data_IF_018069104382
#
_entry.id   IF_018069104382
#
_cell.length_a   1.000
_cell.length_b   1.000
_cell.length_c   1.000
_cell.angle_alpha   90.00
_cell.angle_beta   90.00
_cell.angle_gamma   90.00
#
_symmetry.space_group_name_H-M   'P 1'
#
loop_
_entity.id
_entity.type
_entity.pdbx_description
1 polymer ?
#
# COMPACT_ATOMS: atom_id res chain seq x y z
N UNK A 1 -4.01 5.94 4.83
CA UNK A 1 -3.67 5.44 5.96
C UNK A 1 -4.84 4.63 6.54
N UNK A 2 -6.07 4.73 6.28
CA UNK A 2 -7.19 3.99 6.38
C UNK A 2 -7.51 2.74 5.62
N UNK A 3 -7.01 2.83 4.35
CA UNK A 3 -7.02 1.62 3.92
C UNK A 3 -6.73 0.27 4.54
N UNK A 4 -5.26 0.43 5.23
CA UNK A 4 -4.85 -0.65 5.84
C UNK A 4 -4.97 -0.96 6.92
N UNK A 5 -5.75 -0.05 8.21
CA UNK A 5 -6.51 -0.09 9.28
C UNK A 5 -7.85 -1.20 9.11
N UNK A 6 -8.68 -0.50 7.81
CA UNK A 6 -9.98 -1.16 7.61
C UNK A 6 -9.73 -3.55 7.05
N UNK A 7 -8.70 -2.97 6.73
CA UNK A 7 -8.77 -4.77 6.16
C UNK A 7 -7.26 -5.46 7.34
N UNK A 8 -7.23 -4.77 8.91
CA UNK A 8 -6.66 -5.50 9.89
C UNK A 8 -4.91 -5.95 9.42
N UNK A 9 -4.69 -5.29 8.23
CA UNK A 9 -3.08 -5.61 7.63
C UNK A 9 -1.95 -5.12 8.05
N UNK A 10 -0.84 -5.82 8.79
CA UNK A 10 0.00 -4.90 9.36
C UNK A 10 1.53 -4.56 7.24
N UNK A 11 1.70 -3.93 7.92
CA UNK A 11 2.99 -3.57 6.77
C UNK A 11 3.54 -4.61 5.80
N UNK A 12 3.90 -5.19 7.03
CA UNK A 12 4.61 -6.77 6.52
C UNK A 12 3.51 -7.52 5.54
N UNK A 13 2.59 -7.97 6.01
CA UNK A 13 1.37 -8.69 5.21
C UNK A 13 1.42 -7.73 4.14
N UNK A 14 0.87 -6.84 4.10
CA UNK A 14 0.58 -5.73 2.57
C UNK A 14 1.92 -6.38 2.31
N UNK A 15 2.88 -5.98 2.36
CA UNK A 15 4.27 -5.97 1.48
C UNK A 15 4.08 -7.73 0.65
N UNK A 16 4.09 -8.57 1.67
CA UNK A 16 4.07 -9.99 1.56
C UNK A 16 3.14 -10.09 0.42
N UNK A 17 1.98 -9.48 0.07
CA UNK A 17 0.86 -9.79 -0.63
C UNK A 17 1.21 -8.84 -1.76
N UNK A 18 1.98 -7.95 -2.17
CA UNK A 18 2.36 -7.46 -3.33
C UNK A 18 3.86 -7.26 -3.47
N UNK A 19 3.99 -8.87 -3.04
CA UNK A 19 5.92 -9.12 -3.09
C UNK A 19 6.56 -8.20 -3.28
N UNK A 20 6.72 -7.20 -2.17
CA UNK A 20 7.18 -5.58 -1.95
C UNK A 20 7.95 -6.14 -0.66
N UNK A 21 8.65 -4.92 -0.47
CA UNK A 21 9.60 -4.60 0.73
C UNK A 21 8.43 -4.04 1.81
N UNK A 22 8.43 -4.40 3.05
CA UNK A 22 7.63 -3.59 3.72
C UNK A 22 8.17 -2.29 4.10
N UNK A 23 9.13 -1.96 3.89
CA UNK A 23 10.18 -0.53 3.93
C UNK A 23 9.23 0.40 2.74
N UNK A 24 9.23 -0.59 1.73
CA UNK A 24 8.47 0.42 0.84
C UNK A 24 7.00 0.38 1.42
N UNK A 25 6.40 0.07 1.48
CA UNK A 25 5.21 0.64 1.94
C UNK A 25 5.19 1.62 3.14
N UNK A 26 6.45 1.43 4.06
CA UNK A 26 6.12 2.27 4.95
C UNK A 26 6.47 3.66 4.68
N UNK A 27 7.19 3.95 3.45
CA UNK A 27 7.69 4.79 2.39
C UNK A 27 6.82 5.49 2.09
N UNK A 28 6.21 4.76 1.64
CA UNK A 28 4.33 5.01 0.65
C UNK A 28 2.98 5.81 1.45
N UNK A 29 3.37 5.07 3.21
CA UNK A 29 2.26 5.29 3.87
C UNK A 29 2.99 6.76 4.65
N UNK A 30 4.22 6.78 4.40
CA UNK A 30 5.00 8.20 4.66
C UNK A 30 5.23 9.36 3.60
N UNK A 31 4.59 9.22 2.41
CA UNK A 31 4.88 9.78 1.48
C UNK A 31 6.01 10.26 0.92
N UNK A 32 7.42 9.34 1.28
CA UNK A 32 8.54 9.34 0.69
C UNK A 32 9.04 8.57 0.03
N UNK A 33 7.85 7.56 -0.71
CA UNK A 33 8.86 6.62 -1.71
C UNK A 33 7.94 7.43 -2.83
N UNK A 34 9.10 7.16 -4.02
CA UNK A 34 8.89 6.97 -5.29
C UNK A 34 7.68 6.40 -6.14
N UNK A 35 6.52 7.18 -6.56
CA UNK A 35 5.28 6.66 -6.83
C UNK A 35 5.35 5.40 -7.95
N UNK A 36 5.28 4.34 -8.16
CA UNK A 36 5.45 3.28 -8.50
C UNK A 36 4.06 2.84 -9.44
N UNK A 37 3.81 2.72 -10.60
CA UNK A 37 2.40 2.85 -10.80
C UNK A 37 1.88 0.89 -10.70
N UNK A 38 3.27 0.29 -10.76
CA UNK A 38 2.72 -1.37 -9.92
C UNK A 38 2.35 -1.47 -9.06
N UNK A 39 3.17 -0.89 -8.07
CA UNK A 39 3.05 -1.06 -6.58
C UNK A 39 1.96 -0.46 -6.40
N UNK A 40 1.36 0.52 -6.57
CA UNK A 40 -0.06 1.18 -6.75
C UNK A 40 -1.32 0.25 -6.92
N UNK A 41 -0.97 -0.01 -8.44
CA UNK A 41 -1.84 -1.21 -8.75
C UNK A 41 -2.32 -2.46 -7.65
N UNK A 42 -1.03 -3.23 -7.28
CA UNK A 42 -0.85 -4.18 -6.34
C UNK A 42 -1.25 -4.05 -4.98
N UNK A 43 -1.08 -2.33 -4.59
CA UNK A 43 -2.05 -2.50 -3.38
C UNK A 43 -3.39 -1.83 -3.53
N UNK A 44 -3.80 -1.34 -4.68
CA UNK A 44 -5.76 -1.24 -4.83
C UNK A 44 -5.73 -2.68 -5.21
N UNK A 45 -5.17 -3.94 -5.36
CA UNK A 45 -5.73 -5.22 -5.83
C UNK A 45 -5.79 -5.69 -4.08
N UNK A 46 -4.77 -5.43 -3.39
CA UNK A 46 -4.66 -6.27 -2.26
C UNK A 46 -5.40 -5.31 -0.72
N UNK A 47 -5.47 -4.20 -0.98
CA UNK A 47 -6.57 -3.78 -0.18
C UNK A 47 -7.70 -3.18 -0.69
N UNK A 48 -8.17 -3.84 -1.74
CA UNK A 48 -9.23 -3.29 -2.32
C UNK A 48 -9.78 -2.17 -2.64
N UNK A 49 -9.21 -0.82 -2.50
CA UNK A 49 -9.76 0.18 -2.38
C UNK A 49 -8.65 0.82 -3.57
N UNK A 50 -9.04 2.26 -3.61
CA UNK A 50 -8.41 2.79 -5.00
C UNK A 50 -7.99 3.94 -4.03
N UNK A 51 -6.33 3.68 -4.10
CA UNK A 51 -5.33 4.78 -3.58
C UNK A 51 -5.44 6.09 -4.45
N UNK A 52 -5.92 5.82 -6.09
CA UNK A 52 -6.04 6.96 -6.53
C UNK A 52 -7.15 7.94 -6.40
N UNK A 53 -6.67 8.85 -5.45
CA UNK A 53 -8.08 10.25 -5.02
C UNK A 53 -9.46 9.56 -4.50
N UNK A 54 -9.21 10.02 -2.89
CA UNK A 54 -10.38 10.98 -2.39
C UNK A 54 -9.13 12.33 -1.98
N UNK A 55 -10.06 13.29 -1.78
CA UNK A 55 -9.16 14.64 -1.28
C UNK A 55 -9.62 14.15 0.36
#
# INVERSE_FOLDING_TARGET
>A
MQARMDKKLTQSQLAQMINEKPQIIQEYESGKAIPNQQIIVKLERALGVKLRGKK
#
